data_IF_371276059057
#
_entry.id   IF_371276059057
#
_cell.length_a   1.000
_cell.length_b   1.000
_cell.length_c   1.000
_cell.angle_alpha   90.00
_cell.angle_beta   90.00
_cell.angle_gamma   90.00
#
_symmetry.space_group_name_H-M   'P 1'
#
loop_
_entity.id
_entity.type
_entity.pdbx_description
1 polymer ?
#
# COMPACT_ATOMS: atom_id res chain seq x y z
N UNK A 1 7.67 -9.01 -2.80
CA UNK A 1 8.76 -8.36 -1.57
C UNK A 1 9.71 -9.04 -1.36
N UNK A 2 10.37 -10.78 -1.08
CA UNK A 2 11.61 -11.10 -0.92
C UNK A 2 12.38 -10.82 -1.30
N UNK A 3 12.76 -10.51 -2.73
CA UNK A 3 13.81 -9.72 -3.63
C UNK A 3 14.28 -8.73 -3.14
N UNK A 4 13.01 -7.55 -2.57
CA UNK A 4 13.37 -5.88 -2.97
C UNK A 4 14.12 -5.91 -1.03
N UNK A 5 13.48 -6.74 -0.03
CA UNK A 5 14.15 -7.00 1.02
C UNK A 5 15.27 -7.20 1.05
N UNK A 6 15.75 -8.47 0.12
CA UNK A 6 16.79 -8.86 0.28
C UNK A 6 18.35 -7.74 -0.26
N UNK A 7 17.46 -6.80 -1.34
CA UNK A 7 18.76 -5.82 -2.42
C UNK A 7 18.75 -4.62 -1.50
N UNK A 8 17.50 -4.43 -0.59
CA UNK A 8 17.53 -3.26 0.74
C UNK A 8 18.60 -3.42 1.57
N UNK A 9 18.61 -5.00 1.98
CA UNK A 9 19.49 -5.46 3.12
C UNK A 9 20.66 -5.26 2.77
N UNK A 10 21.06 -5.87 1.54
CA UNK A 10 22.23 -6.09 0.96
C UNK A 10 22.66 -4.57 0.97
N UNK A 11 21.74 -3.76 0.03
CA UNK A 11 22.69 -2.16 0.29
C UNK A 11 22.71 -1.40 1.86
N UNK A 12 22.21 -1.85 2.79
CA UNK A 12 22.52 -1.41 4.58
C UNK A 12 23.58 -1.98 4.68
N UNK A 13 24.18 -3.15 4.32
CA UNK A 13 24.65 -4.77 5.03
C UNK A 13 26.30 -3.96 4.23
N UNK A 14 25.96 -3.47 2.57
CA UNK A 14 27.26 -2.97 1.92
C UNK A 14 27.54 -1.59 3.05
N UNK A 15 26.63 -0.98 3.06
CA UNK A 15 26.81 0.14 3.47
C UNK A 15 27.54 0.24 4.84
N UNK A 16 27.35 -0.17 6.03
CA UNK A 16 27.20 -1.02 7.13
C UNK A 16 29.34 -1.55 7.24
N UNK A 17 29.47 -2.20 6.07
CA UNK A 17 30.47 -3.00 6.16
C UNK A 17 31.22 -1.85 5.72
N UNK A 18 31.40 -0.63 4.81
CA UNK A 18 32.38 0.12 4.02
C UNK A 18 32.28 1.26 5.19
N UNK A 19 31.30 1.15 6.56
CA UNK A 19 31.74 2.22 7.39
C UNK A 19 32.50 1.69 8.78
N UNK A 20 32.03 0.44 8.75
CA UNK A 20 33.01 -0.92 9.73
C UNK A 20 34.66 -1.19 8.73
N UNK A 21 34.63 -1.32 7.83
CA UNK A 21 36.02 -1.39 7.01
C UNK A 21 36.86 0.03 7.25
N UNK A 22 35.96 1.24 6.41
CA UNK A 22 36.83 2.48 7.40
C UNK A 22 37.39 2.66 8.68
N UNK A 23 36.74 2.40 10.13
CA UNK A 23 37.09 2.15 11.20
C UNK A 23 37.98 1.24 11.42
N UNK A 24 38.15 0.05 11.06
CA UNK A 24 39.38 -1.09 11.02
C UNK A 24 40.40 -0.16 9.94
N UNK A 25 40.43 0.39 8.94
CA UNK A 25 41.31 0.91 8.36
C UNK A 25 42.53 2.23 9.58
N UNK A 26 41.31 3.15 9.72
CA UNK A 26 41.86 3.93 10.96
C UNK A 26 42.94 3.36 11.96
N UNK A 27 41.85 2.08 12.60
CA UNK A 27 42.77 1.52 14.06
C UNK A 27 43.71 0.58 13.78
N UNK A 28 43.68 0.17 12.26
CA UNK A 28 45.34 -0.69 11.87
C UNK A 28 46.25 0.60 11.67
N UNK A 29 46.18 1.94 11.10
CA UNK A 29 46.59 3.27 10.80
C UNK A 29 47.63 3.56 12.27
N UNK A 30 46.66 3.83 13.34
CA UNK A 30 46.79 4.12 14.69
C UNK A 30 48.03 2.90 15.47
N UNK A 31 47.73 1.66 14.79
CA UNK A 31 48.26 0.31 15.83
C UNK A 31 49.76 0.68 15.01
N UNK A 32 49.92 0.79 13.65
CA UNK A 32 51.15 0.56 13.09
C UNK A 32 52.29 1.67 13.52
N UNK A 33 51.48 3.16 13.65
CA UNK A 33 52.24 4.29 13.66
C UNK A 33 52.58 3.79 15.27
N UNK A 34 51.98 3.50 16.20
CA UNK A 34 52.25 2.94 17.65
C UNK A 34 53.04 2.21 17.68
N UNK A 35 52.79 1.23 16.98
CA UNK A 35 54.13 0.02 17.17
C UNK A 35 55.95 0.90 16.40
N UNK A 36 55.37 1.93 15.81
CA UNK A 36 56.55 1.98 15.19
C UNK A 36 57.08 3.16 15.99
N UNK A 37 56.51 3.80 16.75
CA UNK A 37 56.77 4.64 17.61
C UNK A 37 57.60 4.28 19.16
N UNK A 38 56.72 2.82 19.63
CA UNK A 38 57.46 2.34 20.77
C UNK A 38 57.18 0.84 21.20
N UNK A 39 58.00 -0.09 19.87
CA UNK A 39 57.86 -1.16 19.79
C UNK A 39 59.16 -1.77 20.46
N UNK A 40 60.38 -0.95 20.42
CA UNK A 40 61.36 -1.38 21.10
C UNK A 40 62.53 -0.82 22.18
N UNK A 41 61.85 0.55 22.53
CA UNK A 41 62.19 1.04 23.66
C UNK A 41 62.23 0.87 25.02
N UNK A 42 60.70 0.06 25.05
CA UNK A 42 60.04 -0.58 26.52
C UNK A 42 61.17 -1.91 26.77
N UNK A 43 61.70 -2.57 25.91
CA UNK A 43 62.25 -3.97 26.09
C UNK A 43 63.81 -3.75 26.73
N UNK A 44 64.57 -2.68 26.16
CA UNK A 44 66.03 -2.43 26.20
C UNK A 44 66.04 -2.05 28.15
N UNK A 45 65.38 -0.97 27.99
CA UNK A 45 65.52 -0.21 29.79
C UNK A 45 65.42 -1.79 30.82
N UNK A 46 64.62 -2.47 30.18
CA UNK A 46 64.42 -4.11 31.22
C UNK A 46 65.23 -4.55 30.98
N UNK A 47 65.95 -4.90 30.24
CA UNK A 47 67.16 -5.50 30.36
C UNK A 47 68.81 -4.96 31.13
N UNK A 48 68.87 -3.83 30.84
CA UNK A 48 69.69 -3.07 31.50
C UNK A 48 69.71 -2.88 33.13
N UNK A 49 68.81 -2.45 33.58
CA UNK A 49 68.14 -2.35 35.10
C UNK A 49 68.35 -3.93 35.29
N UNK A 50 67.87 -5.10 34.89
CA UNK A 50 68.26 -6.66 35.29
C UNK A 50 69.15 -6.64 35.15
N UNK A 51 70.43 -6.32 34.28
CA UNK A 51 71.51 -6.84 34.45
C UNK A 51 72.38 -5.56 35.19
N UNK A 52 71.94 -4.63 35.65
CA UNK A 52 72.42 -3.30 37.58
C UNK A 52 72.26 -3.89 38.54
N UNK A 53 71.27 -4.64 38.53
CA UNK A 53 70.39 -5.69 39.84
C UNK A 53 71.18 -6.61 39.99
N UNK A 54 71.72 -7.77 39.11
CA UNK A 54 72.61 -8.76 39.22
C UNK A 54 73.89 -8.07 39.21
N UNK A 55 73.95 -7.10 39.08
CA UNK A 55 75.90 -6.61 39.13
C UNK A 55 75.58 -6.17 40.67
N UNK A 56 74.67 -6.00 41.08
CA UNK A 56 74.97 -5.46 42.91
C UNK A 56 74.34 -6.94 43.56
N UNK A 57 73.66 -7.81 42.97
CA UNK A 57 73.50 -8.87 44.12
C UNK A 57 74.80 -10.34 44.02
N UNK A 58 75.20 -10.17 42.41
CA UNK A 58 76.45 -11.40 42.18
C UNK A 58 76.96 -11.06 40.75
N UNK A 59 78.08 -10.06 40.73
CA UNK A 59 78.38 -10.00 39.56
C UNK A 59 78.93 -10.88 38.27
N UNK A 60 79.45 -12.05 39.01
CA UNK A 60 79.46 -13.58 38.36
C UNK A 60 77.84 -13.80 37.26
N UNK A 61 76.79 -13.43 38.09
CA UNK A 61 75.64 -13.86 36.88
C UNK A 61 75.08 -12.73 36.45
N UNK A 62 75.84 -11.66 36.43
CA UNK A 62 75.37 -10.68 35.79
C UNK A 62 76.20 -10.92 34.29
N UNK A 63 77.61 -11.19 34.52
CA UNK A 63 78.88 -11.60 33.48
C UNK A 63 77.90 -12.41 32.54
N UNK A 64 77.60 -13.90 33.10
CA UNK A 64 76.26 -14.66 32.11
C UNK A 64 75.34 -13.94 31.50
N UNK A 65 74.56 -13.33 32.37
CA UNK A 65 73.52 -12.57 31.99
C UNK A 65 73.61 -11.59 30.55
N UNK A 66 74.47 -10.95 30.97
CA UNK A 66 75.25 -9.81 29.55
C UNK A 66 75.84 -10.83 28.24
N UNK A 67 76.37 -11.81 28.66
CA UNK A 67 76.92 -12.72 27.34
C UNK A 67 75.69 -13.30 27.07
N UNK A 68 74.50 -13.58 27.80
CA UNK A 68 73.21 -14.60 26.90
C UNK A 68 72.75 -13.15 26.27
N UNK A 69 72.50 -11.72 26.87
CA UNK A 69 72.21 -10.85 26.11
C UNK A 69 72.99 -10.05 24.64
N UNK A 70 73.76 -10.80 24.32
CA UNK A 70 74.76 -10.75 23.67
C UNK A 70 75.64 -9.63 23.84
N UNK A 71 75.92 -8.97 24.69
CA UNK A 71 76.67 -8.09 24.83
C UNK A 71 78.57 -7.94 24.29
N UNK A 72 78.86 -7.24 23.85
CA UNK A 72 80.59 -7.09 23.13
C UNK A 72 81.49 -6.44 24.46
N UNK A 73 80.68 -6.02 25.32
CA UNK A 73 81.56 -5.02 26.01
C UNK A 73 80.63 -4.93 27.77
N UNK A 74 80.76 -4.54 28.61
CA UNK A 74 80.36 -3.89 29.75
C UNK A 74 81.48 -3.06 30.80
N UNK A 75 80.78 -2.15 31.36
CA UNK A 75 81.94 -1.44 32.47
C UNK A 75 80.89 -0.30 33.19
N UNK A 76 81.21 -0.34 34.61
CA UNK A 76 80.20 0.20 35.49
C UNK A 76 81.57 1.76 35.77
N UNK A 77 80.72 2.65 35.34
CA UNK A 77 81.59 3.71 36.26
C UNK A 77 81.10 4.95 37.38
N UNK A 78 82.43 5.11 38.31
CA UNK A 78 82.48 5.43 39.22
C UNK A 78 82.01 7.17 38.96
N UNK A 79 81.93 7.86 40.30
CA UNK A 79 81.65 9.55 39.82
C UNK A 79 82.39 10.28 39.53
N UNK A 80 83.41 9.57 39.48
CA UNK A 80 84.51 10.50 39.21
C UNK A 80 85.03 10.33 37.28
N UNK A 81 84.72 9.23 36.60
CA UNK A 81 84.27 8.35 34.93
C UNK A 81 85.22 7.59 34.81
N UNK A 82 85.98 6.92 35.94
CA UNK A 82 86.94 5.66 36.05
C UNK A 82 85.87 4.27 36.08
N UNK A 83 86.52 3.40 35.21
CA UNK A 83 85.91 2.26 34.58
C UNK A 83 86.46 0.88 36.04
N UNK A 84 85.27 1.09 37.76
CA UNK A 84 85.55 0.29 38.56
C UNK A 84 85.23 -0.46 38.73
N UNK A 85 84.51 -1.08 37.45
CA UNK A 85 84.30 -2.63 37.23
C UNK A 85 84.19 -3.09 35.16
N UNK A 86 84.85 -3.84 35.14
CA UNK A 86 84.81 -3.98 33.54
C UNK A 86 84.17 -5.81 32.82
N UNK A 87 83.51 -5.85 31.80
CA UNK A 87 83.71 -7.34 31.12
C UNK A 87 83.49 -7.36 29.54
N UNK A 88 84.83 -7.77 29.61
CA UNK A 88 85.50 -7.87 28.10
C UNK A 88 85.51 -6.38 27.16
N UNK A 89 86.17 -5.51 27.79
CA UNK A 89 86.03 -4.38 27.99
C UNK A 89 87.78 -4.06 26.73
N UNK A 90 87.14 -3.19 25.30
CA UNK A 90 88.54 -3.41 24.75
C UNK A 90 89.42 -2.45 25.35
N UNK A 91 90.44 -2.78 24.91
CA UNK A 91 92.15 -1.67 25.88
C UNK A 91 91.80 -0.38 24.85
N UNK A 92 91.07 0.04 24.01
CA UNK A 92 91.32 1.19 23.29
C UNK A 92 89.96 2.27 24.22
N UNK A 93 88.91 1.60 25.41
CA UNK A 93 87.75 2.14 26.18
C UNK A 93 88.29 1.71 27.54
N UNK A 94 89.59 1.92 27.63
CA UNK A 94 89.70 1.28 28.82
C UNK A 94 90.59 2.88 29.46
N UNK A 95 89.32 3.57 29.86
CA UNK A 95 90.61 5.12 30.25
C UNK A 95 89.45 5.95 31.07
N UNK A 96 89.99 6.82 32.06
CA UNK A 96 88.82 7.88 32.68
C UNK A 96 87.73 8.62 31.72
N UNK A 97 86.58 8.70 31.81
CA UNK A 97 85.96 9.41 30.75
C UNK A 97 85.58 10.50 31.76
N UNK A 98 85.58 11.87 30.66
CA UNK A 98 84.83 13.11 31.10
C UNK A 98 83.54 13.29 31.27
N UNK A 99 82.60 13.91 32.05
CA UNK A 99 81.51 13.83 32.20
C UNK A 99 80.46 14.48 30.16
N UNK A 100 81.43 15.09 29.91
CA UNK A 100 80.93 15.54 28.47
C UNK A 100 80.96 14.04 27.90
N UNK A 101 81.89 13.32 27.61
CA UNK A 101 82.19 12.33 27.03
C UNK A 101 80.92 11.24 27.48
N UNK A 102 80.93 11.43 28.89
CA UNK A 102 79.35 10.29 29.15
C UNK A 102 77.97 10.82 28.89
N UNK A 103 78.08 12.26 29.09
CA UNK A 103 77.20 12.77 28.32
C UNK A 103 76.80 12.90 26.64
N UNK A 104 77.73 12.61 25.94
CA UNK A 104 77.89 12.28 24.32
C UNK A 104 77.25 11.00 24.28
N UNK A 105 78.29 9.98 24.89
CA UNK A 105 78.09 8.37 24.26
C UNK A 105 76.67 7.83 24.78
N UNK A 106 76.01 8.79 25.89
CA UNK A 106 74.99 8.22 26.20
C UNK A 106 73.56 8.34 25.57
N UNK A 107 73.85 9.13 24.40
CA UNK A 107 73.12 9.61 23.31
C UNK A 107 73.16 9.01 22.10
N UNK A 108 74.43 8.74 21.82
CA UNK A 108 74.51 8.46 20.31
C UNK A 108 75.44 7.17 20.78
N UNK A 109 77.01 6.72 20.19
CA UNK A 109 77.64 5.64 20.63
C UNK A 109 78.49 6.17 21.06
N UNK A 110 79.59 5.03 21.89
CA UNK A 110 81.05 4.71 21.93
C UNK A 110 81.44 4.13 21.25
N UNK A 111 82.86 4.90 20.46
CA UNK A 111 83.39 4.64 19.74
C UNK A 111 82.57 3.64 18.61
N UNK A 112 81.38 3.99 18.12
CA UNK A 112 80.99 3.23 16.91
C UNK A 112 80.07 2.39 17.61
N UNK A 113 80.26 1.34 19.03
CA UNK A 113 79.26 0.91 19.77
C UNK A 113 78.08 1.51 19.74
N UNK A 114 77.10 1.10 19.42
CA UNK A 114 75.56 1.35 20.41
C UNK A 114 75.98 1.11 21.83
N UNK A 115 75.92 1.90 22.32
CA UNK A 115 75.73 1.87 24.02
C UNK A 115 74.15 2.02 24.90
N UNK A 116 74.40 1.14 26.21
CA UNK A 116 72.56 0.99 26.46
C UNK A 116 73.46 1.43 28.16
N UNK A 117 73.02 2.27 29.11
CA UNK A 117 73.56 2.90 29.85
C UNK A 117 72.43 3.27 30.90
N UNK A 118 72.88 2.74 32.24
CA UNK A 118 71.67 2.97 33.71
C UNK A 118 72.26 3.25 34.74
N UNK A 119 71.91 4.52 35.31
CA UNK A 119 72.37 4.91 36.53
C UNK A 119 71.56 4.26 37.68
N UNK A 120 72.69 4.13 38.85
CA UNK A 120 72.12 3.75 39.93
C UNK A 120 73.26 4.25 41.23
N UNK A 121 72.94 3.96 42.34
CA UNK A 121 73.76 4.08 43.26
C UNK A 121 74.86 3.26 43.45
N UNK A 122 75.50 2.41 42.62
CA UNK A 122 76.84 2.02 42.44
C UNK A 122 77.42 2.23 41.25
N UNK A 123 76.89 3.27 40.12
CA UNK A 123 77.51 4.46 39.58
C UNK A 123 76.87 3.71 37.97
N UNK A 124 77.61 4.21 37.24
CA UNK A 124 76.73 4.14 35.92
C UNK A 124 77.21 2.81 35.17
N UNK A 125 76.01 2.25 34.81
CA UNK A 125 76.53 0.81 33.77
C UNK A 125 76.45 1.29 32.25
N UNK A 126 77.27 0.96 31.92
CA UNK A 126 77.81 0.98 30.46
C UNK A 126 77.73 -0.39 29.96
N UNK A 127 76.69 -0.78 29.09
CA UNK A 127 77.10 -2.25 28.42
C UNK A 127 76.70 -1.84 26.80
N UNK A 128 77.58 -2.18 25.68
CA UNK A 128 78.75 -2.18 24.39
C UNK A 128 77.49 -3.37 23.82
N UNK A 129 76.97 -2.96 22.61
CA UNK A 129 77.16 -4.18 21.66
C UNK A 129 77.22 -4.18 20.65
N UNK A 130 77.48 -4.96 19.35
CA UNK A 130 78.35 -4.98 18.37
C UNK A 130 78.05 -4.21 17.67
N UNK A 131 79.10 -3.43 16.97
CA UNK A 131 78.90 -2.39 15.84
C UNK A 131 77.97 -2.74 14.73
N UNK A 132 77.25 -2.26 14.31
CA UNK A 132 76.47 -2.61 13.12
C UNK A 132 75.03 -2.66 13.83
N UNK A 133 74.86 -3.93 15.13
CA UNK A 133 73.66 -4.12 15.55
C UNK A 133 72.72 -3.33 15.75
N UNK A 134 72.95 -2.16 16.47
CA UNK A 134 71.82 -1.11 16.78
C UNK A 134 72.09 0.63 16.32
N UNK A 135 70.49 0.45 15.41
CA UNK A 135 70.73 2.10 15.19
C UNK A 135 70.37 3.13 16.36
N UNK A 136 70.88 4.01 17.19
CA UNK A 136 70.41 4.79 17.78
C UNK A 136 69.71 5.80 17.52
N UNK A 137 68.67 6.40 17.79
CA UNK A 137 67.83 7.78 17.54
C UNK A 137 66.88 8.14 18.21
N UNK A 138 67.39 10.02 18.63
CA UNK A 138 66.61 10.30 20.06
C UNK A 138 65.37 10.93 19.54
N UNK A 139 63.85 11.07 19.42
CA UNK A 139 62.80 11.01 19.54
C UNK A 139 62.24 12.15 20.03
N UNK A 140 63.07 13.30 19.60
CA UNK A 140 61.95 14.73 20.12
C UNK A 140 61.27 14.65 19.14
N UNK A 141 59.78 14.82 20.16
CA UNK A 141 58.07 15.45 19.39
C UNK A 141 57.90 16.47 20.42
N UNK A 142 57.68 17.53 19.36
CA UNK A 142 56.73 18.89 20.08
C UNK A 142 55.42 18.35 20.35
N UNK A 143 55.17 18.83 21.85
CA UNK A 143 53.65 18.65 22.34
C UNK A 143 52.78 19.27 21.45
N UNK A 144 52.87 20.24 20.24
CA UNK A 144 52.30 21.05 19.52
C UNK A 144 51.93 19.27 18.46
N UNK A 145 52.84 19.12 17.86
CA UNK A 145 52.96 17.97 17.03
C UNK A 145 51.46 16.32 17.63
N UNK A 146 51.88 16.20 18.96
CA UNK A 146 51.20 14.99 19.65
C UNK A 146 49.81 15.23 19.85
N UNK A 147 49.76 16.44 20.27
CA UNK A 147 48.18 17.51 20.14
C UNK A 147 47.60 17.36 19.27
N UNK A 148 48.39 17.58 17.57
CA UNK A 148 47.39 17.67 16.62
C UNK A 148 47.22 16.31 15.82
N UNK A 149 47.78 15.18 16.32
CA UNK A 149 47.83 13.67 16.38
C UNK A 149 46.32 13.54 16.82
N UNK A 150 46.20 13.98 18.22
CA UNK A 150 45.11 13.39 18.77
C UNK A 150 43.98 14.39 18.55
N UNK A 151 44.18 15.54 18.29
CA UNK A 151 42.69 16.39 17.92
C UNK A 151 42.44 15.98 16.34
N UNK A 152 43.35 15.41 15.47
CA UNK A 152 43.08 14.89 14.14
C UNK A 152 42.29 13.55 14.52
N UNK A 153 42.48 12.32 15.58
CA UNK A 153 41.76 11.61 15.47
C UNK A 153 40.20 11.86 16.34
N UNK A 154 40.19 12.64 17.37
CA UNK A 154 39.18 12.80 17.65
C UNK A 154 37.96 13.58 16.99
N UNK A 155 39.02 14.48 16.12
CA UNK A 155 37.40 14.64 14.85
C UNK A 155 37.21 13.94 13.29
N UNK A 156 38.02 12.96 13.16
CA UNK A 156 38.15 12.20 12.39
C UNK A 156 36.52 11.40 12.23
N UNK A 157 36.66 10.55 13.86
CA UNK A 157 35.56 9.48 14.31
C UNK A 157 34.24 10.07 13.87
N UNK A 158 33.68 11.47 14.68
CA UNK A 158 32.49 12.05 14.02
C UNK A 158 32.45 12.62 13.34
N UNK A 159 33.29 13.10 12.42
CA UNK A 159 33.06 13.03 10.81
C UNK A 159 32.69 11.91 10.00
N UNK A 160 33.32 10.98 10.37
CA UNK A 160 33.12 9.90 9.36
C UNK A 160 31.59 9.26 9.91
N UNK A 161 31.39 9.46 11.64
CA UNK A 161 29.77 8.88 11.63
C UNK A 161 28.81 9.59 10.41
N UNK A 162 29.13 10.93 10.98
CA UNK A 162 27.92 12.07 10.09
C UNK A 162 28.49 11.75 8.63
N UNK A 163 29.12 11.20 8.12
CA UNK A 163 29.06 10.88 6.71
C UNK A 163 28.25 10.00 6.58
N UNK A 164 28.30 9.02 7.01
CA UNK A 164 27.57 7.62 7.75
C UNK A 164 26.13 8.37 7.52
N UNK A 165 25.34 8.58 8.38
CA UNK A 165 24.33 9.12 8.59
C UNK A 165 23.78 9.78 8.03
N UNK A 166 24.43 10.84 6.95
CA UNK A 166 24.00 11.50 5.64
C UNK A 166 24.04 10.81 4.64
N UNK A 167 24.71 9.69 4.43
CA UNK A 167 24.17 9.06 3.36
C UNK A 167 23.15 8.23 3.36
N UNK A 168 23.06 7.07 4.48
CA UNK A 168 21.72 6.21 5.14
C UNK A 168 20.75 7.51 4.68
N UNK A 169 20.77 8.47 5.19
CA UNK A 169 19.20 9.35 5.06
C UNK A 169 19.37 10.17 3.44
N UNK A 170 20.24 10.09 3.08
CA UNK A 170 20.41 10.38 1.22
C UNK A 170 19.60 9.49 0.54
N UNK A 171 20.18 8.08 1.33
CA UNK A 171 20.20 6.51 0.20
C UNK A 171 18.31 6.31 0.39
N UNK A 172 18.03 6.48 2.31
CA UNK A 172 17.02 6.27 1.93
C UNK A 172 15.61 7.17 2.16
N UNK A 173 16.27 8.64 1.60
CA UNK A 173 15.07 9.67 0.90
C UNK A 173 14.56 9.16 -0.50
N UNK A 174 16.01 8.71 -1.48
CA UNK A 174 15.71 8.59 -2.34
C UNK A 174 14.94 7.01 -2.62
N UNK A 175 15.24 5.88 -1.74
CA UNK A 175 14.09 5.10 -1.88
C UNK A 175 12.73 5.32 -1.23
N UNK A 176 12.49 5.54 -0.34
CA UNK A 176 11.25 6.14 0.05
C UNK A 176 10.21 6.71 -1.27
N UNK A 177 11.40 8.05 -1.46
CA UNK A 177 10.25 8.82 -2.86
C UNK A 177 10.30 7.80 -3.80
N UNK A 178 10.55 7.00 -4.15
CA UNK A 178 10.46 5.50 -5.48
C UNK A 178 9.27 4.75 -4.72
N UNK A 179 9.36 4.56 -3.32
CA UNK A 179 8.47 3.26 -3.25
C UNK A 179 7.08 3.83 -2.94
N UNK A 180 6.81 5.23 -2.95
CA UNK A 180 5.48 5.72 -2.79
C UNK A 180 4.93 6.13 -3.98
N UNK A 181 5.80 6.47 -4.99
CA UNK A 181 5.19 6.36 -6.55
C UNK A 181 4.59 4.85 -6.84
N UNK A 182 5.04 3.80 -6.65
CA UNK A 182 4.70 2.84 -6.61
C UNK A 182 3.55 2.25 -5.82
N UNK A 183 3.32 2.87 -4.79
CA UNK A 183 2.46 2.41 -3.72
C UNK A 183 0.97 3.41 -4.49
N UNK A 184 1.41 4.22 -4.68
CA UNK A 184 -0.18 5.24 -5.06
C UNK A 184 -0.09 4.99 -6.63
N UNK A 185 0.70 4.50 -7.20
CA UNK A 185 -0.06 3.55 -8.25
C UNK A 185 -0.87 1.97 -8.51
N UNK A 186 -0.37 1.39 -7.19
CA UNK A 186 -1.26 0.08 -7.17
C UNK A 186 -2.96 0.66 -6.03
N UNK A 187 -2.68 1.71 -5.64
CA UNK A 187 -3.77 2.46 -5.20
C UNK A 187 -4.31 2.84 -6.39
N UNK A 188 -4.43 3.44 -7.23
CA UNK A 188 -4.97 4.13 -8.51
C UNK A 188 -5.55 2.68 -9.36
N UNK A 189 -4.51 1.75 -9.37
CA UNK A 189 -4.81 0.43 -10.29
C UNK A 189 -6.43 0.18 -9.27
N UNK A 190 -6.41 0.07 -8.23
CA UNK A 190 -7.83 -0.65 -6.65
C UNK A 190 -8.61 0.31 -7.34
N UNK A 191 -8.72 1.51 -7.54
CA UNK A 191 -9.61 2.53 -8.21
C UNK A 191 -9.76 2.59 -9.63
N UNK A 192 -9.95 1.60 -9.97
CA UNK A 192 -9.81 1.44 -11.36
C UNK A 192 -9.27 2.08 -12.61
N UNK A 193 -8.26 3.08 -12.42
CA UNK A 193 -7.68 4.35 -13.25
C UNK A 193 -6.46 3.38 -13.61
N UNK A 194 -6.03 3.86 -15.08
CA UNK A 194 -5.45 3.42 -15.95
C UNK A 194 -3.96 4.12 -14.90
N UNK A 195 -3.02 3.30 -14.75
CA UNK A 195 -1.46 3.89 -14.93
C UNK A 195 -0.26 3.55 -15.49
N UNK A 196 0.38 4.39 -15.81
CA UNK A 196 1.68 4.17 -16.66
C UNK A 196 3.22 4.78 -16.00
N UNK A 197 3.89 3.92 -15.65
CA UNK A 197 5.26 3.94 -14.83
C UNK A 197 6.69 4.33 -15.56
N UNK A 198 7.39 5.34 -15.48
CA UNK A 198 8.38 5.05 -16.29
C UNK A 198 9.51 4.00 -15.66
N UNK A 199 9.83 2.67 -16.62
CA UNK A 199 10.43 1.47 -16.65
C UNK A 199 12.12 2.01 -16.55
N UNK A 200 12.42 2.55 -15.59
CA UNK A 200 14.23 2.80 -15.13
C UNK A 200 14.60 2.37 -13.94
N UNK A 201 15.94 2.05 -14.42
CA UNK A 201 16.68 1.72 -12.89
C UNK A 201 16.06 0.56 -12.24
N UNK A 202 16.39 0.43 -10.76
CA UNK A 202 16.43 -0.81 -9.79
C UNK A 202 15.06 -1.11 -9.60
N UNK A 203 13.90 -0.02 -10.41
CA UNK A 203 12.38 -1.16 -9.89
C UNK A 203 11.65 -0.84 -11.33
N UNK A 204 12.22 -1.12 -12.14
CA UNK A 204 11.97 -1.14 -13.69
C UNK A 204 10.99 -2.92 -13.80
N UNK A 205 11.61 -4.15 -13.61
CA UNK A 205 10.79 -5.03 -14.00
C UNK A 205 9.54 -4.75 -12.81
N UNK A 206 9.14 -4.16 -12.11
CA UNK A 206 8.06 -3.89 -11.07
C UNK A 206 6.94 -2.49 -12.29
N UNK A 207 7.78 -1.52 -12.60
CA UNK A 207 6.64 -0.76 -13.42
C UNK A 207 6.00 -1.37 -13.87
N UNK A 208 7.12 -1.85 -15.25
CA UNK A 208 6.70 -2.85 -16.53
C UNK A 208 5.86 -4.02 -16.07
N UNK A 209 5.66 -4.40 -14.92
CA UNK A 209 4.48 -5.40 -14.35
C UNK A 209 2.91 -4.50 -14.15
N UNK A 210 3.39 -3.83 -13.33
CA UNK A 210 2.24 -2.98 -13.28
C UNK A 210 1.44 -2.07 -14.40
N UNK A 211 2.99 -1.63 -15.30
CA UNK A 211 2.22 -0.88 -16.72
C UNK A 211 1.43 -2.26 -17.25
N UNK A 212 2.15 -3.42 -17.22
CA UNK A 212 1.02 -4.72 -18.54
C UNK A 212 -0.20 -5.11 -17.84
N UNK A 213 -0.48 -4.86 -16.17
CA UNK A 213 -1.74 -5.35 -15.58
C UNK A 213 -2.21 -3.82 -15.72
N UNK A 214 -2.00 -3.04 -15.43
CA UNK A 214 -3.00 -1.67 -16.24
C UNK A 214 -3.40 -1.86 -17.30
N UNK A 215 -2.54 -2.26 -18.05
CA UNK A 215 -2.92 -2.61 -19.56
C UNK A 215 -4.32 -3.81 -20.00
N UNK A 216 -3.70 -4.38 -19.35
CA UNK A 216 -4.53 -5.72 -19.14
C UNK A 216 -5.75 -5.44 -18.71
N UNK A 217 -5.57 -4.61 -17.39
CA UNK A 217 -7.10 -4.13 -16.75
C UNK A 217 -8.01 -3.42 -17.94
N UNK A 218 -6.82 -2.56 -18.31
CA UNK A 218 -8.39 -1.40 -19.36
C UNK A 218 -8.64 -2.21 -20.42
N UNK A 219 -7.67 -2.98 -20.99
CA UNK A 219 -8.41 -3.76 -22.15
C UNK A 219 -9.74 -4.65 -21.67
N UNK A 220 -9.55 -5.30 -20.63
CA UNK A 220 -10.49 -6.33 -20.27
C UNK A 220 -11.83 -5.04 -19.65
N UNK A 221 -11.62 -4.63 -19.48
CA UNK A 221 -12.90 -3.22 -18.92
C UNK A 221 -13.89 -3.00 -20.06
N UNK A 222 -12.44 -2.10 -21.30
CA UNK A 222 -13.10 -2.00 -22.74
C UNK A 222 -13.95 -2.62 -23.43
N UNK A 223 -13.43 -4.19 -23.30
CA UNK A 223 -14.20 -5.10 -24.17
C UNK A 223 -15.53 -5.79 -23.51
N UNK A 224 -15.63 -5.67 -21.63
CA UNK A 224 -17.17 -5.66 -21.10
C UNK A 224 -18.14 -4.55 -21.45
N UNK A 225 -17.58 -3.08 -21.94
CA UNK A 225 -18.07 -2.28 -22.15
C UNK A 225 -18.44 -2.17 -23.63
N UNK A 226 -17.69 -2.87 -24.19
CA UNK A 226 -18.10 -3.19 -25.93
C UNK A 226 -19.22 -4.37 -25.83
N UNK A 227 -19.10 -5.23 -25.06
CA UNK A 227 -19.90 -6.75 -24.71
C UNK A 227 -21.54 -5.91 -24.61
N UNK A 228 -21.46 -5.34 -23.46
CA UNK A 228 -22.40 -5.23 -22.92
C UNK A 228 -23.26 -3.72 -23.81
N UNK A 229 -22.71 -2.88 -24.72
CA UNK A 229 -23.28 -2.12 -25.56
C UNK A 229 -23.71 -2.64 -26.70
N UNK A 230 -23.01 -3.50 -27.06
CA UNK A 230 -23.65 -4.48 -28.32
C UNK A 230 -24.41 -5.40 -28.10
N UNK A 231 -24.44 -6.24 -26.41
CA UNK A 231 -25.82 -6.92 -25.77
C UNK A 231 -26.90 -5.54 -26.32
N UNK A 232 -27.04 -4.85 -25.82
CA UNK A 232 -28.10 -3.65 -25.65
C UNK A 232 -28.34 -3.18 -27.14
N UNK A 233 -27.61 -3.07 -27.97
CA UNK A 233 -27.84 -2.42 -29.43
C UNK A 233 -28.61 -4.08 -29.94
N UNK A 234 -27.39 -4.93 -29.99
CA UNK A 234 -28.88 -6.21 -30.34
C UNK A 234 -30.04 -6.24 -30.11
N UNK A 235 -30.34 -6.18 -28.77
CA UNK A 235 -31.84 -6.69 -28.11
C UNK A 235 -32.41 -5.35 -28.92
N UNK A 236 -32.30 -4.33 -28.95
CA UNK A 236 -33.22 -2.78 -29.46
C UNK A 236 -33.32 -3.57 -31.08
N UNK A 237 -32.34 -4.10 -32.00
CA UNK A 237 -32.39 -4.14 -33.13
C UNK A 237 -33.58 -5.74 -33.29
N UNK A 238 -33.64 -6.37 -32.69
CA UNK A 238 -34.08 -7.41 -32.37
C UNK A 238 -35.90 -6.83 -32.63
N UNK A 239 -36.08 -5.54 -31.15
CA UNK A 239 -36.69 -5.59 -30.62
C UNK A 239 -37.56 -4.98 -31.87
N UNK A 240 -37.04 -4.06 -32.62
CA UNK A 240 -37.62 -3.38 -33.43
C UNK A 240 -37.98 -4.23 -35.19
N UNK A 241 -37.31 -5.08 -35.08
CA UNK A 241 -37.79 -6.41 -36.31
C UNK A 241 -38.67 -7.29 -36.06
N UNK A 242 -39.12 -7.47 -35.27
CA UNK A 242 -40.13 -8.05 -34.37
C UNK A 242 -41.62 -7.02 -34.35
N UNK A 243 -41.12 -6.41 -33.87
CA UNK A 243 -42.28 -4.61 -33.56
C UNK A 243 -42.73 -4.51 -35.31
N UNK A 244 -42.41 -4.88 -35.95
CA UNK A 244 -42.78 -4.42 -37.44
C UNK A 244 -43.98 -5.68 -37.97
N UNK A 245 -43.60 -7.54 -37.96
CA UNK A 245 -44.64 -8.17 -38.06
C UNK A 245 -45.85 -7.98 -37.61
N UNK A 246 -45.56 -7.71 -36.19
CA UNK A 246 -46.60 -7.75 -34.58
C UNK A 246 -47.45 -6.70 -34.75
N UNK A 247 -47.00 -5.69 -35.61
CA UNK A 247 -47.95 -4.17 -35.60
C UNK A 247 -48.77 -5.06 -37.27
N UNK A 248 -48.54 -5.55 -38.22
CA UNK A 248 -49.51 -6.04 -39.09
C UNK A 248 -50.55 -7.17 -39.03
N UNK A 249 -50.03 -7.97 -38.40
CA UNK A 249 -50.34 -9.00 -37.10
C UNK A 249 -52.01 -8.81 -36.29
N UNK A 250 -51.52 -7.01 -35.38
CA UNK A 250 -52.49 -6.94 -34.52
C UNK A 250 -53.25 -6.12 -35.55
N UNK A 251 -53.18 -5.12 -36.21
CA UNK A 251 -53.66 -4.70 -37.59
C UNK A 251 -55.01 -5.61 -38.61
N UNK A 252 -54.55 -7.05 -38.81
CA UNK A 252 -55.06 -7.69 -39.47
C UNK A 252 -55.79 -8.16 -38.53
N UNK A 253 -55.70 -8.71 -37.43
CA UNK A 253 -56.58 -9.38 -36.52
C UNK A 253 -57.61 -8.26 -36.02
N UNK A 254 -57.35 -7.17 -35.83
CA UNK A 254 -58.38 -5.53 -35.00
C UNK A 254 -59.26 -5.69 -36.22
N UNK A 255 -58.61 -5.43 -37.86
CA UNK A 255 -60.18 -5.59 -38.66
C UNK A 255 -60.96 -6.49 -38.84
N UNK A 256 -60.32 -7.75 -39.09
CA UNK A 256 -61.11 -9.15 -38.87
C UNK A 256 -62.31 -9.15 -37.59
N UNK A 257 -61.98 -8.87 -36.24
CA UNK A 257 -62.66 -8.34 -35.03
C UNK A 257 -63.64 -7.70 -35.50
N UNK A 258 -63.54 -6.99 -35.82
CA UNK A 258 -64.52 -5.70 -36.05
C UNK A 258 -65.52 -5.89 -37.07
N UNK A 259 -64.81 -6.56 -38.17
CA UNK A 259 -65.42 -7.01 -38.92
C UNK A 259 -66.95 -8.07 -38.82
N UNK A 260 -66.34 -9.14 -38.39
CA UNK A 260 -67.19 -10.82 -37.88
C UNK A 260 -67.62 -10.38 -36.75
N UNK A 261 -67.44 -9.40 -35.82
CA UNK A 261 -68.12 -9.37 -34.17
C UNK A 261 -67.62 -10.24 -33.36
N UNK A 262 -68.20 -10.48 -32.08
CA UNK A 262 -67.64 -11.05 -31.30
C UNK A 262 -68.33 -12.81 -31.42
N UNK A 263 -69.88 -12.60 -31.74
CA UNK A 263 -70.73 -13.48 -32.46
C UNK A 263 -69.75 -15.07 -33.25
N UNK A 264 -69.38 -14.28 -33.73
CA UNK A 264 -68.51 -15.23 -35.44
C UNK A 264 -67.27 -16.02 -34.54
N UNK A 265 -67.22 -17.29 -34.93
CA UNK A 265 -65.81 -18.10 -34.33
C UNK A 265 -64.64 -17.72 -35.11
N UNK A 266 -64.50 -17.00 -36.33
CA UNK A 266 -63.46 -16.24 -36.69
C UNK A 266 -62.86 -14.52 -36.33
N UNK A 267 -64.34 -14.36 -35.83
CA UNK A 267 -64.02 -13.00 -35.02
C UNK A 267 -63.67 -13.23 -33.38
N UNK A 268 -63.73 -14.29 -32.71
CA UNK A 268 -63.25 -14.80 -31.89
C UNK A 268 -61.95 -15.07 -31.69
N UNK A 269 -61.36 -15.60 -32.77
CA UNK A 269 -60.25 -16.16 -32.73
C UNK A 269 -59.32 -15.10 -32.84
N UNK A 270 -60.01 -13.91 -34.06
CA UNK A 270 -59.11 -12.73 -34.39
C UNK A 270 -58.97 -12.25 -33.78
N UNK A 271 -59.83 -11.85 -32.46
CA UNK A 271 -60.28 -11.09 -31.01
C UNK A 271 -58.94 -11.89 -29.96
N UNK A 272 -58.49 -13.38 -30.24
CA UNK A 272 -57.73 -13.80 -29.33
C UNK A 272 -56.16 -13.55 -29.90
N UNK A 273 -55.57 -13.52 -31.21
CA UNK A 273 -54.72 -13.25 -31.85
C UNK A 273 -54.27 -11.64 -31.49
N UNK A 274 -54.89 -10.72 -31.50
CA UNK A 274 -55.28 -9.36 -30.91
C UNK A 274 -54.82 -9.53 -29.37
N UNK A 275 -55.02 -10.27 -28.71
CA UNK A 275 -54.80 -9.61 -27.32
C UNK A 275 -53.32 -10.44 -27.11
N UNK A 276 -52.94 -11.51 -27.68
CA UNK A 276 -51.32 -12.74 -27.39
C UNK A 276 -50.58 -11.29 -28.69
N UNK A 277 -50.87 -10.53 -29.66
CA UNK A 277 -49.89 -9.88 -29.94
C UNK A 277 -49.46 -8.43 -28.99
N UNK A 278 -50.76 -7.63 -28.52
CA UNK A 278 -50.58 -6.81 -27.67
C UNK A 278 -49.55 -7.48 -26.54
N UNK A 279 -50.00 -8.76 -26.19
CA UNK A 279 -49.16 -9.18 -25.14
C UNK A 279 -47.48 -9.61 -25.65
N UNK A 280 -47.16 -9.76 -26.57
CA UNK A 280 -46.06 -9.86 -27.13
C UNK A 280 -45.47 -8.59 -27.36
N UNK A 281 -46.32 -7.26 -27.86
CA UNK A 281 -45.63 -6.30 -27.77
C UNK A 281 -45.14 -5.41 -26.63
N UNK A 282 -46.39 -5.93 -25.30
CA UNK A 282 -45.78 -5.30 -23.90
C UNK A 282 -44.64 -6.29 -23.45
N UNK A 283 -44.33 -7.31 -23.72
CA UNK A 283 -43.08 -8.41 -23.38
C UNK A 283 -41.78 -7.34 -23.74
N UNK A 284 -41.70 -7.46 -25.46
CA UNK A 284 -40.47 -6.80 -26.10
C UNK A 284 -40.41 -5.36 -25.47
N UNK A 285 -41.24 -4.50 -25.24
CA UNK A 285 -41.24 -3.16 -24.29
C UNK A 285 -40.52 -3.71 -22.93
N UNK A 286 -40.84 -4.06 -22.34
CA UNK A 286 -40.38 -4.55 -21.46
C UNK A 286 -39.05 -4.87 -21.29
N UNK A 287 -38.33 -6.31 -22.09
CA UNK A 287 -37.65 -6.68 -22.25
C UNK A 287 -36.25 -5.28 -22.96
N UNK A 288 -37.17 -4.52 -23.78
CA UNK A 288 -36.01 -3.47 -23.63
C UNK A 288 -35.78 -2.12 -22.93
N UNK A 289 -36.85 -2.26 -21.85
CA UNK A 289 -36.55 -0.97 -20.47
C UNK A 289 -35.40 -1.80 -19.40
N UNK A 290 -35.78 -3.44 -19.87
CA UNK A 290 -34.79 -4.01 -18.96
C UNK A 290 -33.62 -3.45 -19.32
N UNK A 291 -33.38 -4.28 -20.22
CA UNK A 291 -31.91 -3.58 -20.73
C UNK A 291 -31.46 -2.46 -20.93
N UNK A 292 -32.08 -1.43 -20.92
CA UNK A 292 -32.08 0.05 -20.77
C UNK A 292 -31.52 -0.03 -19.48
N UNK A 293 -32.25 -0.21 -18.39
CA UNK A 293 -32.03 0.03 -16.98
C UNK A 293 -31.08 -0.82 -16.45
N UNK A 294 -30.90 -2.51 -16.81
CA UNK A 294 -29.44 -2.97 -16.37
C UNK A 294 -28.01 -2.44 -16.52
N UNK A 295 -27.81 -1.33 -17.82
CA UNK A 295 -26.77 -1.24 -18.49
C UNK A 295 -26.56 0.41 -18.27
N UNK A 296 -27.71 0.96 -17.10
CA UNK A 296 -26.94 3.01 -17.49
C UNK A 296 -27.19 3.48 -18.72
N UNK A 297 -27.60 2.43 -20.02
CA UNK A 297 -27.17 3.16 -21.41
C UNK A 297 -27.99 4.26 -21.54
N UNK A 298 -28.81 5.10 -20.95
CA UNK A 298 -29.77 6.00 -21.27
C UNK A 298 -29.67 7.00 -19.96
N UNK A 299 -29.17 8.10 -19.89
CA UNK A 299 -29.77 9.18 -18.84
C UNK A 299 -31.15 9.15 -18.32
N UNK A 300 -31.51 8.56 -17.18
CA UNK A 300 -33.01 8.99 -16.90
C UNK A 300 -33.43 10.23 -16.93
N UNK A 301 -34.71 10.85 -16.99
CA UNK A 301 -35.10 11.99 -17.03
C UNK A 301 -35.72 12.21 -15.88
N UNK A 302 -34.51 12.39 -14.99
CA UNK A 302 -34.68 12.97 -13.70
C UNK A 302 -35.33 14.14 -13.39
N UNK A 303 -36.72 14.46 -13.19
CA UNK A 303 -37.57 15.37 -12.40
C UNK A 303 -37.35 15.01 -11.08
N UNK A 304 -38.10 16.68 -10.73
CA UNK A 304 -38.84 16.56 -9.15
C UNK A 304 -40.30 16.18 -9.50
N UNK A 305 -40.33 14.73 -8.87
CA UNK A 305 -41.99 14.15 -9.11
C UNK A 305 -42.24 13.93 -7.55
N UNK A 306 -43.56 14.63 -7.54
CA UNK A 306 -44.45 14.21 -6.03
C UNK A 306 -45.30 12.51 -6.39
N UNK A 307 -45.04 11.58 -5.70
CA UNK A 307 -44.98 9.71 -5.88
C UNK A 307 -46.84 10.10 -5.55
N UNK A 308 -47.17 10.72 -4.78
CA UNK A 308 -48.71 10.88 -3.87
C UNK A 308 -49.45 11.49 -5.47
N UNK A 309 -48.96 12.01 -6.23
CA UNK A 309 -49.62 12.18 -7.31
C UNK A 309 -49.39 11.24 -8.45
N UNK A 310 -48.66 10.43 -8.48
CA UNK A 310 -48.00 9.49 -9.49
C UNK A 310 -49.14 8.26 -8.75
N UNK A 311 -49.08 8.28 -7.90
CA UNK A 311 -50.62 7.00 -7.16
C UNK A 311 -51.31 6.98 -7.48
N UNK A 312 -52.07 8.21 -7.39
CA UNK A 312 -53.29 8.52 -7.62
C UNK A 312 -53.59 8.59 -8.94
N UNK A 313 -52.70 9.06 -10.23
CA UNK A 313 -52.99 8.80 -11.45
C UNK A 313 -52.82 7.06 -12.01
N UNK A 314 -51.87 6.86 -11.17
CA UNK A 314 -52.42 5.31 -11.35
C UNK A 314 -53.60 4.06 -10.75
N UNK A 315 -54.01 4.62 -9.08
CA UNK A 315 -55.19 4.62 -9.31
C UNK A 315 -56.27 4.61 -10.03
N UNK A 316 -56.65 5.95 -10.31
CA UNK A 316 -57.68 6.31 -11.24
C UNK A 316 -57.73 5.41 -12.89
N UNK A 317 -56.41 5.43 -13.03
CA UNK A 317 -56.35 4.36 -14.55
C UNK A 317 -56.50 2.99 -14.15
N UNK A 318 -55.96 1.87 -13.20
CA UNK A 318 -56.55 1.41 -13.04
C UNK A 318 -57.84 0.80 -13.11
N UNK A 319 -58.40 1.89 -11.88
CA UNK A 319 -59.84 1.73 -11.85
C UNK A 319 -60.74 1.87 -13.30
N UNK A 320 -60.21 2.61 -14.34
CA UNK A 320 -61.02 3.02 -15.47
C UNK A 320 -60.76 1.95 -16.61
N UNK A 321 -59.83 1.14 -16.09
CA UNK A 321 -59.32 0.23 -16.92
C UNK A 321 -59.76 -1.22 -16.65
N UNK A 322 -60.56 -1.72 -15.34
CA UNK A 322 -60.96 -3.20 -14.70
C UNK A 322 -62.14 -2.81 -15.42
N UNK A 323 -62.49 -4.25 -16.10
CA UNK A 323 -63.62 -4.78 -16.69
C UNK A 323 -64.60 -5.05 -15.39
N UNK A 324 -64.04 -5.34 -14.47
CA UNK A 324 -65.27 -5.92 -13.58
C UNK A 324 -64.21 -5.33 -12.24
N UNK A 325 -64.53 -4.10 -12.05
CA UNK A 325 -64.26 -2.92 -10.68
C UNK A 325 -64.53 -3.75 -9.48
N UNK A 326 -65.99 -4.01 -9.21
CA UNK A 326 -66.43 -5.23 -8.15
C UNK A 326 -65.71 -6.13 -7.67
N UNK A 327 -64.91 -6.88 -8.49
CA UNK A 327 -64.08 -7.92 -8.42
C UNK A 327 -62.44 -7.64 -7.58
N UNK A 328 -62.65 -6.05 -7.54
CA UNK A 328 -60.79 -6.09 -6.98
C UNK A 328 -61.41 -4.62 -6.74
N UNK A 329 -62.04 -4.57 -5.05
CA UNK A 329 -62.32 -3.19 -4.35
C UNK A 329 -60.88 -2.61 -4.19
N UNK A 330 -60.38 -1.69 -4.71
CA UNK A 330 -59.25 -0.76 -4.61
C UNK A 330 -59.45 0.19 -3.42
N UNK A 331 -58.62 0.72 -2.43
CA UNK A 331 -58.37 1.68 -1.01
C UNK A 331 -57.25 1.79 -1.48
N UNK A 332 -57.06 3.81 -1.73
CA UNK A 332 -55.86 4.16 -1.29
C UNK A 332 -55.99 5.36 -0.22
N UNK A 333 -55.07 4.93 0.25
CA UNK A 333 -54.85 5.39 1.56
C UNK A 333 -53.83 6.90 1.62
N UNK A 334 -53.59 7.67 2.00
CA UNK A 334 -52.01 8.95 1.28
C UNK A 334 -52.23 9.78 2.84
N UNK A 335 -51.05 9.39 3.90
CA UNK A 335 -50.91 10.21 4.99
C UNK A 335 -50.55 11.82 4.46
N UNK A 336 -51.03 12.87 4.78
CA UNK A 336 -50.90 14.24 4.72
C UNK A 336 -49.14 14.72 4.66
N UNK A 337 -48.56 14.08 5.66
CA UNK A 337 -46.33 14.05 5.32
C UNK A 337 -46.67 13.85 3.96
N UNK A 338 -46.88 12.23 3.94
CA UNK A 338 -46.33 12.26 2.61
C UNK A 338 -46.73 12.63 0.91
N UNK A 339 -47.95 13.57 1.23
CA UNK A 339 -48.51 14.18 -0.25
C UNK A 339 -47.02 15.70 -0.36
N UNK A 340 -46.30 15.82 0.64
CA UNK A 340 -45.57 16.90 0.41
C UNK A 340 -43.81 16.39 0.06
N UNK A 341 -43.81 15.22 0.47
CA UNK A 341 -43.01 14.24 -0.59
C UNK A 341 -42.72 14.51 -1.79
N UNK A 342 -40.90 15.18 -2.38
CA UNK A 342 -40.55 15.00 -4.05
C UNK A 342 -39.23 13.97 -3.75
N UNK A 343 -39.30 13.46 -4.58
CA UNK A 343 -38.00 12.93 -5.31
C UNK A 343 -37.42 12.75 -6.64
N UNK A 344 -36.22 12.89 -6.98
CA UNK A 344 -35.26 13.26 -8.30
C UNK A 344 -35.91 11.74 -8.94
N UNK A 345 -36.94 11.60 -9.88
CA UNK A 345 -37.18 10.29 -10.28
C UNK A 345 -38.21 10.72 -12.04
N UNK A 346 -38.09 9.60 -12.68
CA UNK A 346 -38.46 9.52 -14.19
C UNK A 346 -40.25 8.85 -13.98
N UNK A 347 -41.39 10.24 -13.65
CA UNK A 347 -42.29 9.77 -13.76
C UNK A 347 -43.07 8.47 -14.12
N UNK A 348 -42.69 8.84 -15.47
CA UNK A 348 -43.27 7.64 -16.34
C UNK A 348 -42.75 6.26 -16.02
N UNK A 349 -41.56 6.07 -15.80
CA UNK A 349 -40.56 5.11 -15.12
C UNK A 349 -42.38 4.50 -13.74
N UNK A 350 -41.59 5.79 -12.54
CA UNK A 350 -42.56 5.57 -11.61
C UNK A 350 -44.05 5.02 -11.95
N UNK A 351 -45.05 5.26 -12.90
CA UNK A 351 -46.32 5.10 -13.21
C UNK A 351 -46.11 3.41 -13.46
N UNK A 352 -45.06 3.61 -14.15
CA UNK A 352 -45.00 1.86 -15.05
C UNK A 352 -44.96 1.21 -13.78
N UNK A 353 -43.97 1.45 -12.88
CA UNK A 353 -43.63 0.18 -11.74
C UNK A 353 -44.89 -0.21 -10.58
N UNK A 354 -45.56 1.17 -10.64
CA UNK A 354 -46.94 0.74 -9.40
C UNK A 354 -47.95 0.34 -10.51
N UNK A 355 -48.21 0.27 -11.44
CA UNK A 355 -49.18 -0.55 -12.70
C UNK A 355 -48.78 -1.72 -12.68
N UNK A 356 -47.23 -2.19 -13.05
CA UNK A 356 -46.81 -3.42 -12.66
C UNK A 356 -47.45 -4.39 -11.35
N UNK A 357 -47.13 -3.56 -10.19
CA UNK A 357 -47.57 -3.76 -8.91
C UNK A 357 -48.80 -4.40 -9.18
N UNK A 358 -49.79 -3.19 -9.47
CA UNK A 358 -51.39 -3.27 -9.09
C UNK A 358 -51.74 -4.35 -10.29
N UNK A 359 -51.21 -4.55 -11.69
CA UNK A 359 -51.61 -5.24 -12.82
C UNK A 359 -50.59 -6.62 -12.35
N UNK A 360 -50.01 -6.89 -11.41
CA UNK A 360 -49.78 -8.69 -10.83
C UNK A 360 -50.62 -9.05 -9.50
N UNK A 361 -51.37 -8.19 -9.03
CA UNK A 361 -52.30 -8.58 -8.48
C UNK A 361 -53.70 -9.19 -8.97
N UNK A 362 -54.00 -8.54 -9.75
CA UNK A 362 -54.85 -8.79 -10.73
C UNK A 362 -54.98 -10.27 -11.42
N UNK A 363 -53.77 -9.90 -11.94
CA UNK A 363 -53.31 -11.55 -13.03
C UNK A 363 -53.20 -12.58 -12.11
N UNK A 364 -52.99 -12.71 -11.20
CA UNK A 364 -52.73 -13.57 -9.85
C UNK A 364 -53.84 -14.02 -9.19
N UNK A 365 -54.84 -13.14 -8.98
CA UNK A 365 -55.84 -13.42 -8.24
C UNK A 365 -57.02 -13.55 -9.15
N UNK A 366 -57.63 -14.06 -10.45
CA UNK A 366 -58.18 -14.42 -11.38
C UNK A 366 -59.48 -14.39 -10.40
N UNK A 367 -59.89 -14.78 -9.78
CA UNK A 367 -61.34 -14.66 -8.71
C UNK A 367 -61.70 -13.34 -8.08
N UNK A 368 -60.63 -12.22 -8.47
CA UNK A 368 -60.57 -11.22 -7.23
C UNK A 368 -60.03 -11.17 -6.00
N UNK A 369 -60.21 -10.17 -5.35
CA UNK A 369 -58.43 -9.22 -4.29
C UNK A 369 -59.02 -8.07 -4.14
N UNK A 370 -58.93 -7.86 -2.80
CA UNK A 370 -59.18 -6.65 -1.91
C UNK A 370 -57.66 -6.11 -2.63
N UNK A 371 -57.44 -5.09 -2.74
CA UNK A 371 -56.30 -4.08 -2.83
C UNK A 371 -56.12 -2.93 -2.63
N UNK A 372 -55.30 -2.75 -1.60
CA UNK A 372 -54.42 -1.86 -1.27
C UNK A 372 -53.24 -0.57 -1.20
N UNK A 373 -53.44 0.16 -1.61
CA UNK A 373 -52.04 1.23 -1.22
C UNK A 373 -52.49 1.96 -0.29
N UNK A 374 -50.99 2.25 0.15
CA UNK A 374 -51.09 2.83 1.32
C UNK A 374 -49.63 3.84 1.61
N UNK A 375 -49.68 5.24 1.50
CA UNK A 375 -48.27 5.50 1.83
C UNK A 375 -48.49 7.00 2.89
N UNK A 376 -46.96 6.48 3.67
CA UNK A 376 -47.22 7.01 4.66
C UNK A 376 -45.34 7.45 4.74
N UNK A 377 -45.09 8.33 5.97
CA UNK A 377 -43.64 8.97 6.20
C UNK A 377 -43.44 8.28 7.37
N UNK A 378 -42.20 7.46 7.39
CA UNK A 378 -41.19 6.89 8.59
C UNK A 378 -40.31 8.07 9.21
N UNK A 379 -39.73 7.77 10.20
CA UNK A 379 -39.04 8.82 11.17
C UNK A 379 -37.54 9.21 9.63
N UNK A 380 -37.18 8.15 9.01
CA UNK A 380 -35.90 7.87 8.17
C UNK A 380 -36.31 8.29 6.61
N UNK A 381 -37.86 7.70 6.11
CA UNK A 381 -37.90 7.15 5.06
C UNK A 381 -39.37 7.36 4.53
N UNK A 382 -39.70 7.60 3.16
CA UNK A 382 -40.62 7.38 2.88
C UNK A 382 -41.20 5.78 2.32
N UNK A 383 -42.49 5.91 2.37
CA UNK A 383 -42.88 4.14 2.58
C UNK A 383 -44.46 4.59 1.89
N UNK A 384 -44.38 3.42 0.50
CA UNK A 384 -45.07 2.87 0.09
C UNK A 384 -45.51 1.60 0.09
N UNK A 385 -47.18 1.60 0.31
CA UNK A 385 -47.71 -0.34 0.62
C UNK A 385 -48.37 -0.48 -0.11
N UNK A 386 -47.85 -1.68 -1.22
CA UNK A 386 -48.96 -2.17 -2.03
C UNK A 386 -49.42 -3.66 -1.11
N UNK A 387 -50.68 -4.08 -1.05
CA UNK A 387 -51.40 -4.92 -0.23
C UNK A 387 -52.38 -5.45 -0.72
N UNK A 388 -52.24 -6.98 -1.60
CA UNK A 388 -53.41 -7.93 -1.98
C UNK A 388 -54.05 -8.55 -1.20
N UNK A 389 -55.34 -9.46 -1.31
CA UNK A 389 -55.06 -10.80 0.10
C UNK A 389 -55.44 -11.75 -1.34
N UNK A 390 -54.43 -11.65 -1.77
CA UNK A 390 -54.59 -13.24 -2.57
C UNK A 390 -53.73 -14.03 -1.86
N UNK A 391 -53.32 -15.22 -2.65
CA UNK A 391 -52.32 -16.25 -2.16
C UNK A 391 -50.98 -15.54 -1.66
N UNK A 392 -50.59 -14.65 -1.92
CA UNK A 392 -49.21 -14.21 -1.87
C UNK A 392 -47.80 -14.41 -2.62
N UNK A 393 -46.73 -13.71 -2.46
CA UNK A 393 -45.84 -14.46 -3.90
C UNK A 393 -44.94 -15.68 -3.13
N UNK A 394 -44.65 -16.38 -3.97
CA UNK A 394 -44.15 -17.59 -3.66
C UNK A 394 -42.77 -17.27 -3.32
N UNK A 395 -42.33 -18.14 -2.16
CA UNK A 395 -40.86 -17.73 -1.54
C UNK A 395 -39.76 -17.84 -2.32
N UNK A 396 -39.41 -18.23 -3.92
CA UNK A 396 -38.08 -17.80 -4.17
C UNK A 396 -38.49 -16.21 -4.98
N UNK A 397 -39.44 -15.74 -5.22
CA UNK A 397 -40.22 -14.26 -5.82
C UNK A 397 -39.68 -12.90 -4.65
N UNK A 398 -40.03 -13.84 -3.47
CA UNK A 398 -39.71 -12.92 -1.96
C UNK A 398 -38.72 -12.92 -1.71
N UNK A 399 -37.86 -14.00 -2.16
CA UNK A 399 -36.29 -13.38 -1.96
C UNK A 399 -35.53 -12.83 -2.85
N UNK A 400 -35.89 -12.80 -4.30
CA UNK A 400 -35.66 -11.90 -4.86
C UNK A 400 -35.82 -10.70 -4.86
N UNK A 401 -37.01 -10.35 -4.82
CA UNK A 401 -37.28 -8.84 -3.89
C UNK A 401 -36.49 -8.51 -2.47
N UNK A 402 -36.37 -9.26 -2.05
CA UNK A 402 -35.27 -8.92 -0.50
C UNK A 402 -33.71 -8.89 -0.37
N UNK A 403 -33.61 -10.06 -1.25
CA UNK A 403 -32.11 -10.03 -1.28
C UNK A 403 -31.38 -10.19 -3.01
N UNK A 404 -32.21 -9.72 -4.00
CA UNK A 404 -32.16 -9.81 -5.17
C UNK A 404 -31.28 -11.11 -5.95
N UNK A 405 -31.77 -12.41 -5.31
CA UNK A 405 -31.08 -13.40 -5.58
C UNK A 405 -32.33 -14.21 -6.85
N UNK A 406 -31.91 -13.82 -8.24
CA UNK A 406 -32.61 -14.58 -9.48
C UNK A 406 -33.22 -16.04 -8.69
N UNK A 407 -34.35 -16.32 -8.84
CA UNK A 407 -34.93 -17.36 -9.01
C UNK A 407 -35.21 -18.43 -10.25
N UNK A 408 -35.23 -19.93 -10.00
CA UNK A 408 -35.25 -20.69 -11.29
C UNK A 408 -36.17 -20.09 -12.94
N UNK A 409 -35.31 -20.29 -13.66
CA UNK A 409 -36.00 -19.75 -15.30
C UNK A 409 -37.39 -19.57 -15.72
N UNK A 410 -38.14 -20.67 -15.35
CA UNK A 410 -39.27 -20.90 -14.86
C UNK A 410 -40.52 -20.24 -14.95
N UNK A 411 -39.94 -19.50 -13.86
CA UNK A 411 -40.86 -17.95 -12.88
C UNK A 411 -40.92 -16.98 -13.65
N UNK A 412 -41.73 -16.53 -14.28
CA UNK A 412 -42.15 -15.19 -14.76
C UNK A 412 -41.91 -14.07 -14.04
N UNK A 413 -41.24 -13.06 -13.71
CA UNK A 413 -40.91 -12.75 -13.04
C UNK A 413 -40.43 -10.39 -13.94
N UNK A 414 -40.68 -10.70 -14.53
CA UNK A 414 -40.18 -9.54 -16.03
C UNK A 414 -41.10 -8.36 -14.92
N UNK A 415 -42.24 -8.60 -14.93
CA UNK A 415 -42.78 -7.24 -14.17
C UNK A 415 -42.53 -6.51 -12.67
N UNK A 416 -42.02 -7.65 -11.64
CA UNK A 416 -41.29 -7.69 -10.84
C UNK A 416 -39.75 -6.45 -10.39
N UNK A 417 -39.32 -7.44 -11.68
CA UNK A 417 -37.89 -7.16 -12.08
C UNK A 417 -37.59 -5.67 -12.74
N UNK A 418 -38.59 -5.20 -13.43
CA UNK A 418 -38.57 -3.76 -13.76
C UNK A 418 -39.03 -3.00 -12.38
N UNK A 419 -39.79 -3.20 -11.64
CA UNK A 419 -40.27 -2.67 -10.66
C UNK A 419 -39.09 -2.57 -9.74
N UNK A 420 -38.15 -3.64 -9.39
CA UNK A 420 -37.07 -3.40 -8.56
C UNK A 420 -36.06 -2.50 -9.60
N UNK A 421 -36.10 -2.62 -10.62
CA UNK A 421 -35.19 -1.85 -11.30
C UNK A 421 -35.06 -0.29 -11.08
N UNK A 422 -36.47 -0.02 -11.85
CA UNK A 422 -37.10 1.45 -11.32
C UNK A 422 -36.80 2.03 -10.47
N UNK A 423 -36.93 1.15 -9.44
CA UNK A 423 -37.35 2.01 -8.21
C UNK A 423 -35.71 1.84 -7.34
N UNK A 424 -34.64 0.65 -7.76
CA UNK A 424 -33.70 1.23 -7.43
C UNK A 424 -32.82 2.66 -7.88
N UNK A 425 -33.10 2.80 -9.49
CA UNK A 425 -32.89 3.56 -10.47
C UNK A 425 -32.97 5.01 -9.82
N UNK A 426 -34.12 4.76 -8.95
CA UNK A 426 -34.82 6.09 -8.75
C UNK A 426 -34.43 6.54 -6.78
N UNK A 427 -32.74 5.92 -6.96
CA UNK A 427 -32.74 5.49 -5.09
C UNK A 427 -33.44 4.87 -4.52
N UNK A 428 -34.48 3.82 -4.57
CA UNK A 428 -35.15 3.45 -3.47
C UNK A 428 -34.78 1.95 -3.00
N UNK A 429 -35.80 1.40 -1.77
CA UNK A 429 -35.22 -0.14 -2.47
C UNK A 429 -37.05 -0.74 -2.32
N UNK A 430 -37.10 -2.01 -2.66
CA UNK A 430 -38.31 -2.53 -2.57
C UNK A 430 -37.99 -4.38 -1.96
N UNK A 431 -39.15 -4.18 -1.39
CA UNK A 431 -39.02 -5.39 -0.30
C UNK A 431 -40.43 -6.19 -0.55
N UNK A 432 -40.63 -7.53 -0.17
CA UNK A 432 -42.11 -8.51 0.18
C UNK A 432 -42.38 -8.30 1.80
N UNK A 433 -43.32 -8.84 2.17
CA UNK A 433 -43.91 -9.05 3.88
C UNK A 433 -43.39 -10.83 3.32
N UNK A 434 -43.74 -11.17 4.63
CA UNK A 434 -43.88 -12.46 5.15
C UNK A 434 -44.55 -13.19 4.01
N UNK A 435 -45.91 -12.94 4.21
CA UNK A 435 -47.27 -13.53 3.41
C UNK A 435 -46.82 -13.32 2.44
N UNK A 436 -46.26 -12.72 1.61
CA UNK A 436 -45.69 -11.97 0.33
C UNK A 436 -47.14 -11.49 -0.19
N UNK A 437 -48.33 -11.00 0.20
CA UNK A 437 -49.20 -10.05 0.22
C UNK A 437 -48.72 -8.51 0.68
N UNK A 438 -47.79 -8.06 0.60
CA UNK A 438 -47.72 -7.06 1.02
C UNK A 438 -46.00 -6.80 -0.37
N UNK A 439 -46.22 -5.49 -0.93
CA UNK A 439 -44.84 -5.21 -0.98
C UNK A 439 -44.73 -3.31 -0.39
N UNK A 440 -43.69 -3.39 0.02
CA UNK A 440 -42.91 -2.27 0.09
C UNK A 440 -42.22 -1.65 -0.92
N UNK A 441 -42.20 -0.38 -0.75
CA UNK A 441 -41.09 0.42 -1.51
C UNK A 441 -40.58 1.65 -0.46
N UNK A 442 -39.71 1.97 -0.48
CA UNK A 442 -38.96 3.14 0.74
C UNK A 442 -37.94 3.86 -0.41
N UNK A 443 -38.14 4.73 0.12
CA UNK A 443 -37.62 6.31 -0.54
C UNK A 443 -36.64 6.59 1.22
N UNK A 444 -35.11 6.63 0.53
CA UNK A 444 -34.70 7.94 1.90
C UNK A 444 -35.72 9.21 1.92
N UNK A 445 -35.83 9.55 3.28
CA UNK A 445 -36.63 10.60 2.99
C UNK A 445 -35.55 12.12 2.97
N UNK A 446 -35.96 13.01 2.81
CA UNK A 446 -35.18 14.00 2.01
C UNK A 446 -34.44 14.61 3.26
N UNK A 447 -32.70 14.64 2.99
CA UNK A 447 -31.74 15.43 4.02
C UNK A 447 -32.12 16.98 3.76
N UNK A 448 -32.23 17.57 4.97
CA UNK A 448 -31.89 19.02 4.97
C UNK A 448 -31.13 19.13 4.18
N UNK A 449 -30.83 19.79 3.00
CA UNK A 449 -29.82 20.04 2.55
C UNK A 449 -29.11 20.52 3.34
N UNK A 450 -28.10 20.71 3.56
CA UNK A 450 -27.18 21.75 4.14
C UNK A 450 -27.36 23.54 4.01
N UNK A 451 -28.13 24.52 4.77
CA UNK A 451 -28.29 26.21 4.27
C UNK A 451 -27.29 26.31 3.75
N UNK A 452 -26.71 26.28 2.88
CA UNK A 452 -25.59 27.40 1.76
C UNK A 452 -25.39 28.40 2.85
N UNK A 453 -24.54 28.71 3.88
CA UNK A 453 -23.97 29.93 3.88
C UNK A 453 -24.14 30.75 3.06
N UNK A 454 -24.91 31.74 2.68
CA UNK A 454 -24.51 33.12 2.47
C UNK A 454 -23.09 33.76 3.29
N UNK A 455 -22.07 33.62 2.07
CA UNK A 455 -21.21 34.78 2.95
C UNK A 455 -21.42 35.72 1.98
N UNK A 456 -21.91 37.02 2.88
CA UNK A 456 -21.79 38.39 2.83
C UNK A 456 -20.08 38.73 2.38
#
# INVERSE_FOLDING_TARGET
MKSLMRIYVRYLVTALALIAGFVVIQILILSGIASKLYGNSGADSLRISTAYELLEQEPQKACDYLREQGAAFAMLLDQEGNPCWTYQLPGELDHTYSITQVASFTRWYLSDYPVSVWGGDLGLLVVGYPKGTVWNYYIHQDMKGLMGILTYFMLSIPITIAAAVLILLVCGFRYYRKMRVLADAVGQLALGESVHLPESGAMREISCTINQTSDRLSAQRSQLEQRDLARSEWIRGVSHDIRTPLSLILGYADLIERQLGPADELGKKAGLIRRQSLRIQKLIEDLNLTSRLEYQMQPLRLKEVCPAVVLRKVAADFLNTLSSPERYPFSIQIHPEFERFSLQADEELLFRAFQNILGNSVRHNPGGCHLSAEALMETDRAVIVFSDSGPGLPPPIRRYLNEGILPDPQLHLMGLKIVRQIIEASGGSVSSGPDGCKIFIRFPAPSEAPKTSSKQ
#
